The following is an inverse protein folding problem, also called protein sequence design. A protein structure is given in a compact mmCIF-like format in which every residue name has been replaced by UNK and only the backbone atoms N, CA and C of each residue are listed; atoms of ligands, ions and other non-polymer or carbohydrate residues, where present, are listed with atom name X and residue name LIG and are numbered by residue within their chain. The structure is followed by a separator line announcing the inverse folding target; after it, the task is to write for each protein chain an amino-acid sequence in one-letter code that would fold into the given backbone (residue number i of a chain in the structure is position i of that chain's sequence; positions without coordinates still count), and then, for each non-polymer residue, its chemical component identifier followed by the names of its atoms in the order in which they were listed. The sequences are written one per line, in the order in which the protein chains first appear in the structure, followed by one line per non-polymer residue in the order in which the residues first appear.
data_IF_098959774332
#
_entry.id   IF_098959774332
#
_cell.length_a   1.000
_cell.length_b   1.000
_cell.length_c   1.000
_cell.angle_alpha   90.00
_cell.angle_beta   90.00
_cell.angle_gamma   90.00
#
_symmetry.space_group_name_H-M   'P 1'
#
loop_
_entity.id
_entity.type
_entity.pdbx_description
1 polymer ?
#
# COMPACT_ATOMS: atom_id res chain seq x y z
N UNK A 1 -21.64 -19.20 -11.35
CA UNK A 1 -20.66 -19.25 -10.98
C UNK A 1 -20.60 -18.06 -10.19
N UNK A 2 -20.87 -17.32 -9.02
CA UNK A 2 -21.08 -15.92 -7.88
C UNK A 2 -21.27 -16.65 -6.55
N UNK A 3 -20.27 -17.32 -5.75
CA UNK A 3 -20.05 -18.02 -5.08
C UNK A 3 -18.93 -18.07 -4.15
N UNK A 4 -17.52 -17.22 -4.32
CA UNK A 4 -16.04 -17.24 -3.83
C UNK A 4 -15.74 -16.31 -3.58
N UNK A 5 -16.13 -14.97 -2.77
CA UNK A 5 -15.51 -13.67 -2.63
C UNK A 5 -16.05 -13.17 -1.55
N UNK A 6 -17.27 -14.14 -1.18
CA UNK A 6 -17.78 -13.99 0.38
C UNK A 6 -16.97 -14.74 1.22
N UNK A 7 -17.02 -16.03 1.34
CA UNK A 7 -16.70 -16.81 2.26
C UNK A 7 -14.52 -16.37 2.57
N UNK A 8 -14.34 -16.15 1.46
CA UNK A 8 -12.60 -15.56 1.92
C UNK A 8 -13.18 -14.15 2.97
N UNK A 9 -13.68 -13.15 3.19
CA UNK A 9 -13.90 -12.39 4.05
C UNK A 9 -14.85 -12.44 5.58
N UNK A 10 -15.33 -13.38 5.22
CA UNK A 10 -15.51 -13.98 6.47
C UNK A 10 -14.69 -14.99 7.62
N UNK A 11 -14.12 -15.76 6.92
CA UNK A 11 -12.67 -16.65 7.01
C UNK A 11 -11.98 -15.32 7.79
N UNK A 12 -11.68 -14.73 7.87
CA UNK A 12 -10.69 -13.77 7.87
C UNK A 12 -10.91 -13.36 9.43
N UNK A 13 -12.39 -12.41 9.26
CA UNK A 13 -12.70 -12.13 10.82
C UNK A 13 -13.12 -13.44 12.06
N UNK A 14 -13.11 -14.57 11.53
CA UNK A 14 -13.14 -15.31 12.81
C UNK A 14 -12.07 -15.75 13.47
N UNK A 15 -10.72 -16.05 12.83
CA UNK A 15 -9.86 -15.95 13.31
C UNK A 15 -9.13 -14.19 14.22
N UNK A 16 -9.42 -13.50 13.83
CA UNK A 16 -9.25 -11.91 14.67
C UNK A 16 -10.19 -11.99 15.98
N UNK A 17 -11.53 -12.81 16.12
CA UNK A 17 -12.01 -12.68 17.48
C UNK A 17 -11.91 -13.15 18.04
N UNK A 18 -11.22 -13.89 18.32
CA UNK A 18 -10.63 -15.25 19.31
C UNK A 18 -9.56 -14.61 20.15
N UNK A 19 -8.74 -13.58 19.64
CA UNK A 19 -7.78 -13.51 19.77
C UNK A 19 -7.77 -12.31 20.90
N UNK A 20 -8.78 -11.52 21.46
CA UNK A 20 -9.19 -10.86 22.35
C UNK A 20 -10.21 -10.99 23.65
N UNK A 21 -10.13 -12.60 24.01
CA UNK A 21 -10.73 -13.08 24.75
C UNK A 21 -10.42 -13.50 25.88
N UNK A 22 -8.86 -12.97 25.90
CA UNK A 22 -8.31 -13.93 27.42
C UNK A 22 -7.23 -12.38 28.11
N UNK A 23 -8.42 -11.87 28.76
CA UNK A 23 -8.01 -10.94 29.44
C UNK A 23 -8.24 -11.26 30.82
N UNK A 24 -7.42 -12.59 31.14
CA UNK A 24 -7.50 -13.07 32.47
C UNK A 24 -6.61 -12.33 33.46
N UNK A 25 -7.30 -11.42 34.53
CA UNK A 25 -6.02 -11.21 35.53
C UNK A 25 -6.61 -12.02 36.73
N UNK A 26 -5.35 -12.75 36.21
CA UNK A 26 -4.60 -13.84 37.60
C UNK A 26 -4.55 -13.01 39.03
N UNK A 27 -5.36 -13.42 39.61
CA UNK A 27 -5.65 -13.05 40.89
C UNK A 27 -4.37 -14.28 41.63
N UNK A 28 -3.72 -13.74 42.52
CA UNK A 28 -2.62 -14.91 43.26
C UNK A 28 -3.75 -15.45 44.22
N UNK A 29 -3.17 -16.89 44.00
CA UNK A 29 -4.11 -17.88 45.31
C UNK A 29 -3.25 -17.74 46.56
N UNK A 30 -3.71 -17.49 47.93
CA UNK A 30 -3.32 -17.37 48.85
C UNK A 30 -3.00 -19.40 49.41
N UNK A 31 -2.04 -19.67 49.07
CA UNK A 31 -1.60 -21.10 49.97
C UNK A 31 -1.45 -21.05 51.63
N UNK A 32 -2.13 -21.64 51.96
CA UNK A 32 -2.25 -22.43 53.39
C UNK A 32 -1.80 -23.58 53.11
N UNK A 33 -0.76 -24.11 53.55
CA UNK A 33 -0.58 -25.63 53.40
C UNK A 33 0.15 -25.65 55.12
N UNK A 34 -0.85 -26.36 55.97
CA UNK A 34 -0.66 -27.19 56.83
C UNK A 34 0.70 -27.85 56.84
N UNK A 35 1.23 -27.68 57.98
CA UNK A 35 2.33 -29.13 58.65
C UNK A 35 1.56 -30.36 59.27
N UNK A 36 1.95 -31.18 58.56
CA UNK A 36 1.96 -32.70 59.21
C UNK A 36 2.59 -33.89 58.64
N UNK A 37 3.37 -34.65 58.92
CA UNK A 37 3.60 -35.53 60.29
C UNK A 37 4.75 -36.41 59.51
N UNK A 38 5.77 -36.99 60.43
CA UNK A 38 5.53 -37.71 61.52
C UNK A 38 6.93 -39.06 61.74
N UNK A 39 7.65 -39.11 62.96
CA UNK A 39 7.99 -40.56 62.88
C UNK A 39 9.41 -40.52 62.68
N UNK A 40 10.21 -41.20 63.29
CA UNK A 40 10.14 -41.88 64.31
C UNK A 40 11.91 -42.08 65.36
N UNK A 41 11.89 -41.34 66.83
CA UNK A 41 13.02 -42.15 67.31
C UNK A 41 13.01 -42.25 68.80
N UNK A 42 12.21 -43.56 69.68
CA UNK A 42 12.47 -43.48 70.63
C UNK A 42 13.92 -44.41 71.04
N UNK A 43 14.45 -43.81 72.14
CA UNK A 43 14.95 -44.90 73.34
C UNK A 43 16.16 -45.18 73.04
N UNK A 44 17.16 -44.73 73.76
CA UNK A 44 17.96 -45.40 74.91
C UNK A 44 18.69 -44.40 75.53
N UNK A 45 18.95 -45.21 77.14
CA UNK A 45 19.11 -44.43 78.30
C UNK A 45 21.23 -44.75 78.18
N UNK A 46 21.49 -43.69 78.69
CA UNK A 46 22.54 -44.11 79.70
C UNK A 46 23.48 -42.68 80.68
N UNK A 47 23.52 -42.72 82.02
CA UNK A 47 24.51 -41.75 82.72
C UNK A 47 25.64 -41.85 82.44
N UNK A 48 26.63 -40.53 83.17
CA UNK A 48 27.70 -40.74 83.42
C UNK A 48 28.16 -39.28 83.39
N UNK A 49 28.06 -38.55 84.82
CA UNK A 49 29.44 -38.66 86.10
C UNK A 49 30.28 -37.64 85.54
N UNK A 50 29.90 -36.59 86.67
CA UNK A 50 31.64 -35.85 86.60
C UNK A 50 33.14 -36.28 86.25
N UNK A 51 33.73 -35.93 85.43
CA UNK A 51 35.29 -35.64 85.79
C UNK A 51 35.88 -34.33 85.38
N UNK A 52 36.06 -33.45 86.56
CA UNK A 52 37.21 -32.90 86.64
C UNK A 52 38.20 -33.54 86.80
N UNK A 53 38.92 -33.03 85.66
CA UNK A 53 40.73 -32.58 85.64
C UNK A 53 41.13 -31.36 85.97
N UNK A 54 41.14 -31.46 87.07
CA UNK A 54 42.12 -30.18 87.97
C UNK A 54 43.50 -30.40 87.36
N UNK A 55 44.01 -29.57 86.58
CA UNK A 55 45.51 -29.69 86.68
C UNK A 55 45.96 -28.36 86.25
N UNK A 56 46.55 -27.63 87.64
CA UNK A 56 46.88 -26.40 87.54
C UNK A 56 48.38 -26.37 86.62
N UNK A 57 48.48 -25.02 85.52
CA UNK A 57 49.81 -24.24 85.53
C UNK A 57 49.17 -22.92 85.13
N UNK A 58 49.75 -21.62 85.43
CA UNK A 58 49.96 -20.47 85.22
C UNK A 58 49.23 -19.35 84.55
N UNK A 59 48.96 -18.29 85.03
CA UNK A 59 48.22 -17.23 84.40
C UNK A 59 48.86 -16.73 83.14
N UNK A 60 47.37 -16.61 82.25
CA UNK A 60 47.52 -15.16 81.15
C UNK A 60 46.07 -14.53 81.13
N UNK A 61 45.26 -13.70 81.49
CA UNK A 61 44.16 -13.04 81.10
C UNK A 61 44.35 -13.24 79.70
N UNK A 62 43.35 -14.28 79.24
CA UNK A 62 43.10 -14.13 77.52
C UNK A 62 41.76 -15.04 78.04
N UNK A 63 40.26 -14.48 77.69
CA UNK A 63 39.36 -15.27 77.09
C UNK A 63 39.24 -16.74 76.18
N UNK A 64 39.56 -17.77 76.25
CA UNK A 64 39.94 -18.77 75.53
C UNK A 64 39.95 -18.26 74.12
N UNK A 65 38.58 -18.24 73.56
CA UNK A 65 38.42 -17.55 71.76
C UNK A 65 39.10 -16.22 71.39
N UNK A 66 39.81 -15.92 72.39
CA UNK A 66 40.34 -14.29 71.68
C UNK A 66 42.25 -14.70 71.90
N UNK A 67 42.70 -15.91 71.85
CA UNK A 67 44.09 -16.46 72.74
C UNK A 67 45.07 -15.98 70.67
N UNK A 68 45.50 -14.73 70.96
CA UNK A 68 46.59 -14.52 70.04
C UNK A 68 47.09 -15.01 69.56
N UNK A 69 47.93 -16.82 69.86
CA UNK A 69 48.89 -17.30 69.70
C UNK A 69 47.92 -18.59 68.77
N UNK A 70 46.71 -18.11 68.41
CA UNK A 70 45.69 -19.23 67.11
C UNK A 70 45.79 -18.48 66.24
N UNK A 71 45.47 -17.43 66.05
CA UNK A 71 45.20 -16.30 64.89
C UNK A 71 46.19 -16.61 64.22
N UNK A 72 47.38 -16.70 64.32
CA UNK A 72 48.18 -16.97 63.08
C UNK A 72 48.08 -18.40 62.34
N UNK A 73 47.51 -19.72 62.98
CA UNK A 73 47.53 -20.62 61.97
C UNK A 73 45.74 -20.47 61.35
N UNK A 74 44.41 -19.67 61.56
CA UNK A 74 43.24 -19.63 61.17
C UNK A 74 43.88 -18.19 60.27
N UNK A 75 44.79 -17.24 60.25
CA UNK A 75 45.03 -16.51 59.45
C UNK A 75 45.60 -17.24 58.12
N UNK A 76 46.39 -18.15 58.14
CA UNK A 76 46.79 -18.69 57.52
C UNK A 76 46.38 -19.72 56.48
N UNK A 77 44.99 -20.32 57.52
CA UNK A 77 44.24 -21.00 56.85
C UNK A 77 42.92 -20.21 56.10
N UNK A 78 42.64 -19.29 56.39
CA UNK A 78 41.53 -18.23 56.24
C UNK A 78 42.65 -17.74 54.59
N UNK A 79 43.94 -17.38 54.63
CA UNK A 79 44.03 -17.08 53.67
C UNK A 79 44.54 -18.34 52.20
N UNK A 80 44.84 -19.67 52.74
CA UNK A 80 44.50 -20.54 51.69
C UNK A 80 43.16 -20.78 51.13
N UNK A 81 42.30 -20.73 51.94
CA UNK A 81 41.07 -21.23 52.00
C UNK A 81 40.47 -20.19 50.97
N UNK A 82 40.52 -19.05 51.26
CA UNK A 82 40.21 -17.53 50.20
C UNK A 82 40.77 -17.25 49.15
N UNK A 83 41.95 -17.70 49.45
CA UNK A 83 43.04 -18.06 47.96
C UNK A 83 42.50 -18.76 47.13
N UNK A 84 42.33 -19.95 47.48
CA UNK A 84 41.41 -20.77 46.26
C UNK A 84 40.00 -20.73 46.18
N UNK A 85 39.20 -19.73 46.94
CA UNK A 85 37.85 -19.17 46.88
C UNK A 85 38.10 -18.39 45.45
N UNK A 86 39.02 -17.46 45.69
CA UNK A 86 39.42 -16.05 44.86
C UNK A 86 39.88 -16.94 43.59
N UNK A 87 40.74 -17.73 43.38
CA UNK A 87 41.11 -17.90 42.14
C UNK A 87 40.48 -18.88 41.30
N UNK A 88 39.26 -19.71 42.39
CA UNK A 88 38.15 -20.53 41.22
C UNK A 88 36.86 -19.54 40.82
N UNK A 89 36.58 -18.36 41.58
CA UNK A 89 35.92 -17.24 41.22
C UNK A 89 36.39 -16.44 39.93
N UNK A 90 37.06 -16.25 40.23
CA UNK A 90 38.50 -15.63 38.92
C UNK A 90 38.65 -16.85 38.04
N UNK A 91 38.91 -17.99 37.86
CA UNK A 91 39.42 -18.59 36.58
C UNK A 91 37.86 -19.17 36.30
N UNK A 92 36.45 -19.39 37.09
CA UNK A 92 35.32 -20.04 36.54
C UNK A 92 33.93 -19.25 36.29
N UNK A 93 34.00 -18.22 37.97
CA UNK A 93 32.61 -17.70 37.82
C UNK A 93 32.71 -16.30 36.70
N UNK A 94 33.64 -15.28 36.78
CA UNK A 94 34.27 -14.12 35.64
C UNK A 94 33.88 -14.10 34.07
N UNK A 95 34.34 -15.48 34.13
CA UNK A 95 34.31 -15.56 32.42
C UNK A 95 32.91 -16.22 31.57
N UNK A 96 32.47 -16.93 33.02
CA UNK A 96 30.96 -17.06 32.89
C UNK A 96 30.10 -15.99 32.89
N UNK A 97 29.93 -15.18 33.50
CA UNK A 97 29.31 -14.13 33.23
C UNK A 97 29.58 -13.21 32.05
N UNK A 98 31.13 -12.86 31.80
CA UNK A 98 31.65 -11.94 30.63
C UNK A 98 31.12 -13.18 29.21
N UNK A 99 31.28 -14.59 29.38
CA UNK A 99 30.66 -14.91 27.94
C UNK A 99 29.08 -14.68 27.59
N UNK A 100 28.37 -14.44 29.25
CA UNK A 100 26.52 -14.18 28.65
C UNK A 100 26.65 -13.10 28.42
N UNK A 101 27.25 -11.96 29.15
CA UNK A 101 27.19 -10.63 28.91
C UNK A 101 28.21 -10.08 26.63
N UNK A 102 28.28 -10.73 26.73
CA UNK A 102 29.19 -10.59 25.28
C UNK A 102 28.21 -10.91 24.41
N UNK A 103 27.64 -12.51 24.61
CA UNK A 103 26.21 -13.03 23.80
C UNK A 103 25.32 -12.42 23.90
N UNK A 104 24.60 -11.75 25.06
CA UNK A 104 23.58 -10.85 24.87
C UNK A 104 24.60 -9.62 24.35
N UNK A 105 24.96 -8.66 24.04
CA UNK A 105 25.42 -7.79 23.56
C UNK A 105 25.78 -7.95 21.97
N UNK A 106 26.44 -9.25 21.79
CA UNK A 106 26.23 -9.60 20.43
C UNK A 106 25.11 -9.49 19.78
N UNK A 107 23.96 -10.19 20.29
CA UNK A 107 22.82 -10.38 19.95
C UNK A 107 22.07 -9.00 19.88
N UNK A 108 22.09 -8.09 20.56
CA UNK A 108 21.30 -6.76 20.81
C UNK A 108 21.98 -5.88 19.73
N UNK A 109 23.28 -5.38 19.62
CA UNK A 109 24.26 -5.42 18.61
C UNK A 109 23.87 -5.88 17.03
N UNK A 110 23.39 -7.12 17.15
CA UNK A 110 23.00 -7.99 15.58
C UNK A 110 21.22 -7.62 15.33
N UNK A 111 20.74 -7.72 16.05
CA UNK A 111 19.16 -7.00 16.50
C UNK A 111 19.31 -5.44 15.99
N UNK A 112 19.58 -5.12 16.51
CA UNK A 112 20.13 -2.90 16.42
C UNK A 112 20.52 -2.86 14.62
N UNK A 113 21.48 -4.00 13.98
CA UNK A 113 21.65 -3.70 12.89
C UNK A 113 20.87 -4.41 11.59
N UNK A 114 20.54 -5.18 12.09
CA UNK A 114 19.23 -5.77 11.25
C UNK A 114 17.58 -4.93 11.34
N UNK A 115 17.49 -4.36 12.77
CA UNK A 115 16.75 -3.59 12.88
C UNK A 115 16.68 -2.18 11.81
N UNK A 116 18.00 -1.71 11.83
CA UNK A 116 18.20 -0.37 11.01
C UNK A 116 18.35 -0.60 9.45
N UNK A 117 18.87 -1.83 9.25
CA UNK A 117 18.94 -2.33 7.58
C UNK A 117 17.53 -2.56 7.28
N UNK A 118 16.45 -3.63 7.57
CA UNK A 118 15.08 -3.22 7.48
C UNK A 118 14.27 -2.01 7.24
N UNK A 119 14.49 -0.72 8.14
CA UNK A 119 14.52 -0.01 8.30
C UNK A 119 14.85 0.90 6.98
N UNK A 120 16.18 0.78 6.63
CA UNK A 120 16.51 1.64 5.52
C UNK A 120 15.91 0.68 4.25
N UNK A 121 15.80 -0.42 4.18
CA UNK A 121 15.29 -1.18 3.07
C UNK A 121 13.51 -0.29 2.93
N UNK A 122 12.71 -0.24 4.03
CA UNK A 122 11.28 0.06 4.31
C UNK A 122 11.80 1.09 3.61
N UNK A 123 11.85 2.71 3.81
CA UNK A 123 12.28 4.21 3.64
C UNK A 123 12.74 3.98 1.78
N UNK A 124 13.39 2.97 1.09
CA UNK A 124 13.97 2.97 0.02
C UNK A 124 12.86 2.21 -0.71
N UNK A 125 12.22 1.33 -0.28
CA UNK A 125 10.67 0.70 -0.80
C UNK A 125 9.63 1.89 -1.04
N UNK A 126 9.45 2.54 0.35
CA UNK A 126 8.65 3.37 -0.16
C UNK A 126 9.18 4.63 -1.00
N UNK A 127 10.22 5.01 -1.11
CA UNK A 127 10.61 6.16 -1.62
C UNK A 127 10.39 5.79 -3.28
N UNK A 128 10.67 4.86 -3.44
CA UNK A 128 10.28 4.05 -4.72
C UNK A 128 9.00 3.98 -5.16
N UNK A 129 8.05 3.64 -4.16
CA UNK A 129 6.86 3.33 -4.71
C UNK A 129 6.10 4.77 -4.54
N UNK A 130 6.40 5.90 -4.23
CA UNK A 130 6.48 6.85 -4.57
C UNK A 130 6.56 7.82 -5.65
N UNK A 131 7.78 7.48 -5.80
CA UNK A 131 8.74 7.86 -7.17
C UNK A 131 7.91 7.23 -8.35
N UNK A 132 7.41 5.92 -8.47
CA UNK A 132 6.85 5.12 -9.03
C UNK A 132 4.94 5.80 -9.50
N UNK A 133 4.40 6.30 -8.14
CA UNK A 133 3.31 6.75 -8.23
C UNK A 133 3.47 8.11 -8.78
N UNK A 134 4.64 9.05 -8.40
CA UNK A 134 4.23 10.02 -9.42
C UNK A 134 4.53 10.51 -10.91
N UNK A 135 5.68 9.51 -11.14
CA UNK A 135 5.56 9.11 -12.43
C UNK A 135 4.87 8.40 -13.49
N UNK A 136 4.41 7.52 -12.86
CA UNK A 136 2.73 7.12 -13.69
C UNK A 136 1.81 8.04 -13.64
N UNK A 137 1.48 8.77 -12.38
CA UNK A 137 0.87 9.95 -12.58
C UNK A 137 0.79 11.10 -13.66
N UNK A 138 2.34 11.63 -13.82
CA UNK A 138 2.94 12.18 -14.99
C UNK A 138 2.62 11.67 -16.46
N UNK A 139 3.05 10.44 -16.29
CA UNK A 139 2.09 9.36 -17.56
C UNK A 139 1.18 9.87 -18.02
N UNK A 140 0.19 9.32 -17.02
CA UNK A 140 -1.17 9.70 -17.35
C UNK A 140 -1.58 10.69 -17.77
N UNK A 141 -1.25 11.95 -17.12
CA UNK A 141 -1.69 13.59 -17.52
C UNK A 141 -0.66 13.50 -18.79
N UNK A 142 0.04 13.11 -19.42
CA UNK A 142 0.88 13.48 -20.29
C UNK A 142 -0.12 12.44 -21.75
N UNK A 143 -0.16 11.38 -21.41
CA UNK A 143 -0.91 10.74 -22.52
C UNK A 143 -2.29 11.93 -22.78
N UNK A 144 -3.29 11.70 -21.62
CA UNK A 144 -4.36 12.56 -21.33
C UNK A 144 -4.36 13.97 -22.06
N UNK A 145 -3.21 14.61 -22.02
CA UNK A 145 -3.14 15.90 -23.30
C UNK A 145 -2.44 15.87 -24.46
N UNK A 146 -1.92 14.63 -24.79
CA UNK A 146 -1.37 14.02 -25.95
C UNK A 146 -2.73 13.61 -26.93
N UNK A 147 -3.91 13.19 -25.87
CA UNK A 147 -4.96 12.47 -26.83
C UNK A 147 -5.81 13.40 -26.86
N UNK A 148 -5.68 13.98 -25.84
CA UNK A 148 -6.89 15.64 -26.25
C UNK A 148 -6.30 16.57 -27.38
N UNK A 149 -5.06 16.58 -27.25
CA UNK A 149 -4.74 17.32 -28.78
C UNK A 149 -4.69 16.45 -29.86
N UNK A 150 -4.85 15.48 -29.77
CA UNK A 150 -4.54 14.48 -31.21
C UNK A 150 -6.37 14.48 -31.56
N UNK A 151 -7.34 14.32 -30.58
CA UNK A 151 -8.66 14.52 -30.74
C UNK A 151 -9.01 15.59 -31.67
N UNK A 152 -8.66 16.84 -30.73
CA UNK A 152 -8.77 18.29 -31.13
C UNK A 152 -8.57 18.36 -32.97
N UNK A 153 -7.28 18.24 -33.12
CA UNK A 153 -6.78 18.23 -34.30
C UNK A 153 -7.83 17.39 -35.18
N UNK A 154 -8.07 16.14 -35.15
CA UNK A 154 -8.67 15.08 -35.83
C UNK A 154 -10.04 15.55 -36.63
N UNK A 155 -10.65 16.17 -35.37
CA UNK A 155 -12.52 16.93 -35.07
C UNK A 155 -11.69 18.22 -36.15
N UNK A 156 -11.06 19.20 -36.00
CA UNK A 156 -10.71 19.83 -37.21
C UNK A 156 -10.43 19.55 -38.60
N UNK A 157 -9.35 18.55 -38.47
CA UNK A 157 -9.61 18.04 -39.63
C UNK A 157 -10.84 17.33 -40.13
N UNK A 158 -11.58 16.85 -39.87
CA UNK A 158 -12.93 16.26 -40.54
C UNK A 158 -13.78 17.60 -40.74
N UNK A 159 -13.97 18.47 -39.53
CA UNK A 159 -14.57 19.80 -39.60
C UNK A 159 -14.44 20.32 -41.20
N UNK A 160 -13.03 20.41 -41.31
CA UNK A 160 -12.29 21.44 -42.78
C UNK A 160 -13.26 20.56 -43.94
N UNK A 161 -13.06 19.12 -43.75
CA UNK A 161 -13.17 18.09 -44.61
C UNK A 161 -14.73 17.98 -45.04
N UNK A 162 -15.62 18.19 -44.17
CA UNK A 162 -17.04 18.03 -44.25
C UNK A 162 -17.82 19.28 -44.63
N UNK A 163 -16.89 20.67 -44.15
CA UNK A 163 -16.92 21.76 -44.62
C UNK A 163 -16.93 22.25 -46.49
N UNK A 164 -15.53 21.42 -46.68
CA UNK A 164 -15.28 21.52 -47.90
C UNK A 164 -16.18 20.59 -48.88
N UNK A 165 -16.64 19.47 -48.17
CA UNK A 165 -17.56 18.69 -48.84
C UNK A 165 -19.07 19.31 -49.19
N UNK A 166 -19.30 19.88 -48.13
CA UNK A 166 -20.56 20.78 -47.83
C UNK A 166 -20.60 22.14 -49.46
N UNK A 167 -19.90 22.93 -49.19
CA UNK A 167 -19.42 23.56 -49.89
C UNK A 167 -19.42 23.12 -51.54
N UNK A 168 -18.61 22.56 -52.04
CA UNK A 168 -18.91 21.69 -53.25
C UNK A 168 -20.27 21.12 -53.32
N UNK A 169 -20.82 20.57 -52.40
CA UNK A 169 -22.50 20.40 -52.67
C UNK A 169 -23.44 21.42 -53.37
N UNK A 170 -23.17 22.08 -52.36
CA UNK A 170 -24.02 23.38 -52.48
C UNK A 170 -24.06 24.12 -53.87
N UNK A 171 -22.54 24.17 -54.16
CA UNK A 171 -22.05 25.03 -55.49
C UNK A 171 -22.45 24.00 -56.83
N UNK A 172 -22.53 22.90 -56.79
CA UNK A 172 -23.25 21.83 -57.55
C UNK A 172 -24.41 22.33 -57.36
N UNK A 173 -25.69 21.98 -56.68
CA UNK A 173 -27.05 22.25 -56.47
C UNK A 173 -26.93 23.60 -57.10
N UNK A 174 -26.78 25.15 -56.51
CA UNK A 174 -26.45 26.13 -57.47
C UNK A 174 -26.48 26.02 -58.83
N UNK A 175 -25.48 25.35 -59.54
CA UNK A 175 -24.95 25.14 -60.75
C UNK A 175 -26.17 24.37 -61.41
N UNK A 176 -27.00 22.97 -60.74
CA UNK A 176 -28.24 22.79 -61.27
C UNK A 176 -29.35 23.57 -61.45
N UNK A 177 -29.87 24.00 -60.04
CA UNK A 177 -30.62 25.14 -60.15
C UNK A 177 -30.65 26.39 -61.17
N UNK A 178 -29.32 26.90 -61.30
CA UNK A 178 -29.37 27.86 -62.10
C UNK A 178 -29.24 27.10 -64.00
N UNK A 179 -29.21 26.20 -64.62
CA UNK A 179 -29.59 25.07 -65.47
C UNK A 179 -31.06 25.07 -65.98
N UNK A 180 -31.55 24.16 -65.01
CA UNK A 180 -33.05 24.28 -64.50
C UNK A 180 -33.65 25.16 -64.89
N UNK A 181 -33.27 26.57 -64.21
CA UNK A 181 -34.02 27.97 -64.83
C UNK A 181 -34.11 28.61 -66.17
N UNK A 182 -32.41 28.20 -66.26
CA UNK A 182 -32.49 28.88 -68.06
C UNK A 182 -33.22 27.93 -68.90
N UNK A 183 -33.34 26.38 -68.73
CA UNK A 183 -33.97 25.62 -69.67
C UNK A 183 -35.93 26.04 -69.07
N UNK A 184 -35.95 26.09 -68.16
CA UNK A 184 -37.53 26.32 -68.13
C UNK A 184 -37.70 27.62 -68.72
N UNK A 185 -36.84 29.14 -68.72
CA UNK A 185 -37.29 30.23 -69.51
C UNK A 185 -36.94 29.58 -70.72
N UNK A 186 -36.43 28.93 -70.79
CA UNK A 186 -36.05 28.62 -72.53
C UNK A 186 -37.50 28.24 -73.49
N UNK A 187 -38.33 27.34 -72.89
CA UNK A 187 -39.18 26.46 -73.32
C UNK A 187 -40.44 27.56 -73.27
N UNK A 188 -40.55 28.96 -71.83
CA UNK A 188 -41.31 29.42 -72.31
C UNK A 188 -42.30 30.03 -73.41
N UNK A 189 -40.90 30.20 -73.91
CA UNK A 189 -41.27 30.98 -75.49
C UNK A 189 -41.48 30.01 -76.41
N UNK A 190 -41.56 29.02 -76.71
CA UNK A 190 -41.96 27.68 -77.45
C UNK A 190 -43.33 27.66 -76.77
N UNK A 191 -43.96 27.39 -75.75
CA UNK A 191 -45.25 27.32 -75.06
C UNK A 191 -46.09 28.42 -75.23
N UNK A 192 -45.43 29.69 -75.38
CA UNK A 192 -46.69 30.71 -75.64
C UNK A 192 -46.39 31.22 -77.00
N UNK A 193 -45.42 30.61 -77.65
CA UNK A 193 -45.87 30.69 -79.09
C UNK A 193 -47.13 29.92 -79.71
N UNK A 194 -46.78 28.72 -79.06
CA UNK A 194 -47.91 27.32 -79.23
C UNK A 194 -49.20 27.65 -78.92
N UNK A 195 -49.27 28.13 -77.50
CA UNK A 195 -50.78 28.49 -77.10
C UNK A 195 -51.47 30.39 -78.03
N UNK A 196 -50.32 31.06 -78.08
CA UNK A 196 -50.94 32.14 -78.97
C UNK A 196 -51.26 31.56 -80.27
N UNK A 197 -50.54 30.29 -81.48
CA UNK A 197 -50.89 30.18 -82.62
C UNK A 197 -52.27 29.60 -81.85
N UNK A 198 -52.71 28.37 -81.07
CA UNK A 198 -53.97 28.21 -81.17
C UNK A 198 -54.99 28.87 -80.56
N UNK A 199 -54.63 29.95 -80.39
CA UNK A 199 -55.41 31.06 -79.91
C UNK A 199 -56.30 31.91 -81.08
N UNK A 200 -55.25 32.17 -82.06
CA UNK A 200 -55.44 33.00 -82.96
C UNK A 200 -56.30 32.22 -83.97
N UNK A 201 -55.86 30.94 -84.34
CA UNK A 201 -56.55 30.03 -84.87
C UNK A 201 -57.90 29.69 -84.69
N UNK A 202 -58.57 29.78 -83.48
CA UNK A 202 -59.65 29.93 -83.00
C UNK A 202 -60.55 31.39 -82.96
N UNK A 203 -59.88 32.18 -83.40
CA UNK A 203 -60.74 33.36 -83.48
C UNK A 203 -60.19 34.46 -84.39
N UNK A 204 -59.56 34.44 -85.33
CA UNK A 204 -58.59 35.07 -86.86
C UNK A 204 -58.41 34.43 -88.05
N UNK A 205 -57.91 33.37 -87.93
CA UNK A 205 -57.65 32.33 -89.14
C UNK A 205 -56.13 32.12 -88.79
N UNK A 206 -55.54 31.48 -89.43
CA UNK A 206 -54.58 30.72 -89.62
C UNK A 206 -52.94 31.35 -89.70
N UNK A 207 -52.58 31.41 -88.42
CA UNK A 207 -51.10 31.85 -88.63
C UNK A 207 -49.99 30.75 -88.66
N UNK A 208 -49.05 31.04 -89.31
CA UNK A 208 -47.49 30.20 -89.39
C UNK A 208 -46.98 30.26 -87.91
N UNK A 209 -46.56 29.02 -87.55
CA UNK A 209 -45.65 28.97 -86.32
C UNK A 209 -43.95 29.96 -86.37
N UNK A 210 -43.74 30.31 -87.78
CA UNK A 210 -42.87 31.18 -87.32
C UNK A 210 -42.69 32.36 -87.28
N UNK A 211 -44.49 32.74 -87.54
CA UNK A 211 -44.92 34.52 -87.52
C UNK A 211 -45.50 34.65 -85.98
N UNK A 212 -46.35 33.63 -85.69
CA UNK A 212 -46.61 33.61 -84.11
C UNK A 212 -45.50 33.55 -83.12
N UNK A 213 -43.58 32.90 -83.35
CA UNK A 213 -42.96 33.29 -82.42
C UNK A 213 -42.38 34.14 -82.46
N UNK A 214 -42.15 34.83 -83.43
CA UNK A 214 -41.73 35.95 -84.11
C UNK A 214 -42.57 37.25 -83.12
N UNK A 215 -43.92 37.25 -82.95
CA UNK A 215 -44.56 37.94 -82.71
C UNK A 215 -44.66 38.23 -80.80
N UNK A 216 -44.13 36.62 -80.40
CA UNK A 216 -44.08 36.43 -79.07
C UNK A 216 -43.21 36.93 -78.86
N UNK A 217 -41.83 36.88 -79.44
CA UNK A 217 -40.28 37.07 -78.79
C UNK A 217 -39.89 38.82 -79.00
N UNK A 218 -41.40 39.54 -80.14
CA UNK A 218 -41.15 40.67 -80.23
C UNK A 218 -41.38 41.58 -78.71
N UNK A 219 -42.69 41.08 -78.17
CA UNK A 219 -43.02 41.29 -76.85
C UNK A 219 -42.49 40.82 -75.65
N UNK A 220 -41.52 39.86 -75.70
CA UNK A 220 -41.14 39.38 -74.28
C UNK A 220 -39.80 40.45 -74.61
N UNK A 221 -39.30 41.05 -75.50
CA UNK A 221 -37.65 41.67 -75.76
C UNK A 221 -38.33 43.59 -74.78
N UNK A 222 -39.54 43.69 -74.50
CA UNK A 222 -39.68 45.29 -73.85
C UNK A 222 -39.86 44.66 -72.59
#
# INVERSE_FOLDING_TARGET
MAGSTQDIIVLAQAEAGDALQQGEVVAAPAEEHAAESGGEHAAADAHGATETHAGTEAHSEVFPPFDGATFGGQLLWLAITFGALYLLMSRVALPRIGGILETRRTRIEGDLREAERLRQETEKAAAAYEAALAEARKNAHAIAEETRGGIKADIEGRRADVEAGLARRVAEAEGRIRADKDAALANVGSIAAETAQVLVARIAGSVSAAEAKAAVAAVSKE
#
